data_IF_708194191739
#
_entry.id   IF_708194191739
#
_cell.length_a   1.000
_cell.length_b   1.000
_cell.length_c   1.000
_cell.angle_alpha   90.00
_cell.angle_beta   90.00
_cell.angle_gamma   90.00
#
_symmetry.space_group_name_H-M   'P 1'
#
loop_
_entity.id
_entity.type
_entity.pdbx_description
1 polymer ?
#
# COMPACT_ATOMS: atom_id res chain seq x y z
N UNK A 1 -27.74 0.66 31.42
CA UNK A 1 -27.56 -0.49 30.43
C UNK A 1 -27.00 0.21 29.10
N UNK A 2 -27.78 1.01 28.77
CA UNK A 2 -27.59 1.37 26.80
C UNK A 2 -25.98 2.06 26.95
N UNK A 3 -25.73 2.97 27.96
CA UNK A 3 -24.30 3.47 27.52
C UNK A 3 -23.18 2.24 27.67
N UNK A 4 -23.38 1.14 28.40
CA UNK A 4 -22.44 0.30 27.95
C UNK A 4 -22.51 -0.64 26.89
N UNK A 5 -23.60 -0.66 26.67
CA UNK A 5 -24.07 -1.53 25.31
C UNK A 5 -22.98 -0.41 24.34
N UNK A 6 -23.09 0.69 23.85
CA UNK A 6 -23.07 1.89 22.80
C UNK A 6 -21.15 1.18 22.81
N UNK A 7 -20.63 1.17 24.53
CA UNK A 7 -19.49 1.16 24.22
C UNK A 7 -18.73 -0.80 23.94
N UNK A 8 -19.04 -1.01 24.04
CA UNK A 8 -18.93 -2.47 23.95
C UNK A 8 -19.24 -2.62 22.36
N UNK A 9 -19.86 -2.01 21.56
CA UNK A 9 -20.02 -1.82 20.58
C UNK A 9 -19.48 -0.79 19.54
N UNK A 10 -18.68 0.35 20.15
CA UNK A 10 -17.44 0.85 19.93
C UNK A 10 -16.08 0.11 19.78
N UNK A 11 -15.99 -0.30 20.87
CA UNK A 11 -15.27 -1.29 20.75
C UNK A 11 -14.83 -2.72 19.93
N UNK A 12 -15.88 -3.45 19.79
CA UNK A 12 -16.23 -4.67 18.00
C UNK A 12 -15.68 -3.81 17.34
N UNK A 13 -16.49 -2.90 16.69
CA UNK A 13 -16.66 -2.15 15.97
C UNK A 13 -14.50 -1.42 15.14
N UNK A 14 -14.22 -1.14 16.46
CA UNK A 14 -12.84 -0.48 16.57
C UNK A 14 -12.12 -1.71 16.43
N UNK A 15 -12.12 -3.05 16.91
CA UNK A 15 -12.06 -4.24 17.09
C UNK A 15 -11.49 -4.59 15.61
N UNK A 16 -12.83 -4.91 14.97
CA UNK A 16 -13.10 -5.08 13.40
C UNK A 16 -12.25 -4.82 12.01
N UNK A 17 -12.38 -3.09 12.61
CA UNK A 17 -11.62 -2.12 11.58
C UNK A 17 -10.43 -2.46 11.88
N UNK A 18 -9.83 -2.93 12.92
CA UNK A 18 -8.28 -2.99 12.69
C UNK A 18 -8.09 -4.03 12.70
N UNK A 19 -8.98 -5.82 12.73
CA UNK A 19 -8.45 -6.81 12.42
C UNK A 19 -8.46 -6.65 10.60
N UNK A 20 -9.57 -6.16 9.94
CA UNK A 20 -9.65 -5.82 7.99
C UNK A 20 -8.46 -4.94 7.57
N UNK A 21 -7.57 -3.62 8.57
CA UNK A 21 -6.60 -3.51 8.17
C UNK A 21 -5.75 -3.76 7.18
N UNK A 22 -5.22 -3.87 5.96
CA UNK A 22 -4.49 -4.16 4.93
C UNK A 22 -3.20 -3.88 5.28
N UNK A 23 -2.23 -5.09 5.19
CA UNK A 23 -0.92 -5.18 5.87
C UNK A 23 0.44 -5.27 4.78
N UNK A 24 1.60 -4.51 4.82
CA UNK A 24 1.80 -4.05 3.87
C UNK A 24 2.73 -4.65 2.87
N UNK A 25 2.74 -5.86 2.94
CA UNK A 25 2.13 -6.88 1.91
C UNK A 25 1.35 -6.86 1.10
N UNK A 26 0.25 -6.67 1.20
CA UNK A 26 -1.40 -6.57 0.72
C UNK A 26 -0.68 -5.41 -0.26
N UNK A 27 -0.31 -4.40 0.09
CA UNK A 27 -0.05 -3.13 -0.27
C UNK A 27 0.43 -3.49 -1.42
N UNK A 28 1.89 -3.99 -1.16
CA UNK A 28 3.18 -4.61 -1.93
C UNK A 28 2.47 -5.25 -3.27
N UNK A 29 1.83 -6.29 -2.74
CA UNK A 29 1.03 -7.12 -3.80
C UNK A 29 0.57 -6.56 -4.85
N UNK A 30 -0.68 -5.36 -4.12
CA UNK A 30 -1.30 -4.67 -5.13
C UNK A 30 0.15 -3.76 -6.18
N UNK A 31 0.37 -3.33 -5.50
CA UNK A 31 1.43 -2.14 -6.26
C UNK A 31 2.19 -2.96 -7.46
N UNK A 32 2.63 -4.34 -6.85
CA UNK A 32 3.47 -4.92 -7.94
C UNK A 32 2.77 -5.68 -9.10
N UNK A 33 1.55 -5.90 -8.61
CA UNK A 33 0.48 -6.44 -9.76
C UNK A 33 0.20 -5.26 -11.01
N UNK A 34 -0.14 -3.91 -10.19
CA UNK A 34 0.01 -2.78 -11.05
C UNK A 34 1.38 -2.59 -11.69
N UNK A 35 2.56 -2.93 -11.43
CA UNK A 35 3.54 -2.32 -12.34
C UNK A 35 4.03 -3.69 -13.15
N UNK A 36 3.40 -4.56 -12.45
CA UNK A 36 4.20 -5.98 -13.46
C UNK A 36 3.03 -6.40 -14.45
N UNK A 37 1.30 -5.47 -14.49
CA UNK A 37 0.91 -5.97 -16.01
C UNK A 37 0.96 -5.81 -17.38
N UNK A 38 2.32 -5.14 -17.24
CA UNK A 38 3.34 -4.62 -18.71
C UNK A 38 4.49 -5.41 -18.89
N UNK A 39 5.44 -5.60 -17.73
CA UNK A 39 6.53 -6.62 -17.67
C UNK A 39 6.89 -6.89 -16.50
N UNK A 40 7.47 -8.30 -16.61
CA UNK A 40 7.50 -8.87 -15.32
C UNK A 40 9.09 -8.03 -14.93
N UNK A 41 8.84 -8.03 -13.52
CA UNK A 41 9.70 -7.51 -12.73
C UNK A 41 10.97 -8.05 -12.24
N UNK A 42 11.85 -8.38 -12.27
CA UNK A 42 12.86 -9.38 -11.36
C UNK A 42 12.83 -8.98 -10.32
N UNK A 43 13.72 -9.59 -8.99
CA UNK A 43 13.20 -9.26 -7.61
C UNK A 43 14.34 -8.00 -7.29
N UNK A 44 15.63 -8.37 -7.97
CA UNK A 44 16.99 -7.52 -7.85
C UNK A 44 16.16 -5.85 -7.77
N UNK A 45 15.18 -5.53 -8.98
CA UNK A 45 14.23 -4.29 -9.19
C UNK A 45 13.08 -4.21 -8.14
N UNK A 46 12.83 -5.08 -7.77
CA UNK A 46 11.39 -5.10 -6.97
C UNK A 46 12.03 -4.54 -5.20
N UNK A 47 13.14 -4.75 -4.94
CA UNK A 47 14.09 -4.30 -3.69
C UNK A 47 14.26 -2.81 -3.45
N UNK A 48 14.53 -3.02 -4.98
CA UNK A 48 15.24 -0.62 -5.13
C UNK A 48 13.62 -0.19 -4.89
N UNK A 49 12.62 -0.72 -5.28
CA UNK A 49 11.34 0.15 -5.05
C UNK A 49 10.80 0.34 -3.79
N UNK A 50 10.86 -1.17 -3.18
CA UNK A 50 10.85 -1.25 -1.98
C UNK A 50 11.42 -0.34 -0.70
N UNK A 51 12.61 -0.04 -1.14
CA UNK A 51 13.66 0.99 -0.61
C UNK A 51 13.35 2.59 -0.37
N UNK A 52 12.44 2.84 -1.50
CA UNK A 52 11.85 4.33 -2.01
C UNK A 52 10.39 4.46 -1.07
N UNK A 53 10.09 3.05 -0.79
CA UNK A 53 9.02 3.61 -0.34
C UNK A 53 7.98 2.81 1.52
N UNK A 54 7.59 3.52 1.69
CA UNK A 54 7.37 3.29 3.52
C UNK A 54 5.90 2.94 3.96
N UNK A 55 5.66 2.16 4.57
CA UNK A 55 4.78 1.60 5.28
C UNK A 55 4.10 2.75 6.09
N UNK A 56 2.43 3.11 6.43
CA UNK A 56 2.29 3.23 7.71
C UNK A 56 0.52 2.61 7.60
N UNK A 57 0.67 2.37 9.62
CA UNK A 57 -0.23 1.67 9.59
C UNK A 57 -1.13 2.96 10.74
N UNK A 58 -2.54 2.97 10.73
CA UNK A 58 -3.20 3.73 11.37
C UNK A 58 -4.82 3.61 11.85
N UNK A 59 -4.27 2.22 12.56
CA UNK A 59 -5.21 1.51 13.50
C UNK A 59 -6.50 0.76 12.20
N UNK A 60 -7.10 1.58 11.72
CA UNK A 60 -8.21 1.21 10.98
C UNK A 60 -7.90 1.65 9.26
N UNK A 61 -6.70 1.96 9.00
CA UNK A 61 -6.27 2.04 7.65
C UNK A 61 -4.93 2.00 7.20
N UNK A 62 -4.49 2.15 6.43
CA UNK A 62 -2.66 1.70 6.12
C UNK A 62 -3.01 2.02 4.78
N UNK A 63 -1.15 2.52 4.51
CA UNK A 63 -1.16 3.51 3.40
C UNK A 63 0.33 2.93 3.03
N UNK A 64 0.78 3.04 1.31
CA UNK A 64 2.15 3.57 1.25
C UNK A 64 2.32 4.70 1.20
N UNK A 65 3.38 5.02 1.00
CA UNK A 65 4.08 6.45 0.59
C UNK A 65 5.46 5.71 0.39
N UNK A 66 5.96 7.55 -0.01
CA UNK A 66 7.04 7.79 -0.86
C UNK A 66 8.05 8.03 0.60
N UNK A 67 9.40 7.14 0.45
CA UNK A 67 10.08 7.69 2.36
C UNK A 67 10.51 9.82 1.43
N UNK A 68 10.82 10.11 0.10
CA UNK A 68 11.15 10.86 -0.21
C UNK A 68 9.56 11.61 -0.17
N UNK A 69 9.53 12.81 0.36
CA UNK A 69 8.19 13.44 0.65
C UNK A 69 6.83 13.34 1.11
N UNK A 70 6.84 11.95 1.57
CA UNK A 70 5.73 11.25 2.11
C UNK A 70 4.46 11.31 1.02
N UNK A 71 4.39 11.30 -0.14
CA UNK A 71 3.48 11.36 -1.09
C UNK A 71 2.81 10.04 -1.21
N UNK A 72 1.48 10.15 -1.22
CA UNK A 72 0.62 8.37 -0.49
C UNK A 72 0.40 8.16 -2.43
N UNK A 73 0.75 6.96 -2.06
CA UNK A 73 0.65 6.07 -3.36
C UNK A 73 -0.44 5.39 -3.39
N UNK A 74 -0.60 4.60 -2.42
CA UNK A 74 -1.54 3.57 -1.61
C UNK A 74 -2.50 3.98 -0.22
N UNK A 75 -3.59 3.65 -0.31
CA UNK A 75 -4.60 3.52 1.10
C UNK A 75 -4.79 1.94 0.65
N UNK A 76 -5.33 1.59 2.12
CA UNK A 76 -5.89 -0.06 2.68
C UNK A 76 -6.56 0.89 3.46
N UNK A 77 -8.10 -0.23 2.97
CA UNK A 77 -9.01 -0.07 4.63
C UNK A 77 -10.20 -0.80 4.00
N UNK A 78 -10.48 -1.64 4.84
CA UNK A 78 -11.57 -3.20 4.90
C UNK A 78 -11.17 -3.92 4.42
N UNK A 79 -9.42 -4.80 4.12
CA UNK A 79 -8.84 -5.51 3.19
C UNK A 79 -9.51 -5.02 1.87
N UNK A 80 -9.29 -3.75 1.44
CA UNK A 80 -9.00 -3.50 -0.24
C UNK A 80 -8.32 -2.04 0.28
N UNK A 81 -6.96 -2.69 -0.93
CA UNK A 81 -6.29 -1.74 -1.36
C UNK A 81 -6.51 -0.93 -2.42
N UNK A 82 -6.02 0.51 -2.86
CA UNK A 82 -6.65 0.72 -3.84
C UNK A 82 -5.06 2.29 -4.13
N UNK A 83 -4.98 2.37 -5.52
CA UNK A 83 -4.14 2.94 -5.80
C UNK A 83 -4.65 4.68 -5.32
N UNK A 84 -3.83 5.59 -5.02
CA UNK A 84 -3.93 7.09 -5.21
C UNK A 84 -3.43 8.15 -6.02
N UNK A 85 -1.93 7.27 -6.35
CA UNK A 85 -1.12 8.02 -7.10
C UNK A 85 -0.76 7.31 -8.60
N UNK A 86 -1.34 7.57 -9.48
CA UNK A 86 -1.20 6.62 -10.67
C UNK A 86 0.51 6.81 -11.19
N UNK A 87 0.45 8.58 -11.39
CA UNK A 87 1.70 9.43 -11.58
C UNK A 87 2.72 8.21 -11.50
N UNK A 88 3.20 8.16 -9.66
CA UNK A 88 4.08 7.48 -9.48
C UNK A 88 4.37 6.20 -9.88
N UNK A 89 3.24 5.74 -10.02
CA UNK A 89 3.23 4.37 -10.59
C UNK A 89 4.30 4.27 -12.39
N UNK A 90 3.78 4.99 -12.93
CA UNK A 90 4.05 5.66 -13.88
C UNK A 90 5.44 5.47 -14.67
N UNK A 91 6.06 6.70 -13.21
CA UNK A 91 7.48 6.97 -13.07
C UNK A 91 7.86 5.64 -13.06
N UNK A 92 7.98 4.99 -12.23
CA UNK A 92 8.38 4.06 -11.53
C UNK A 92 8.83 2.93 -13.04
N UNK A 93 7.03 2.08 -13.67
CA UNK A 93 7.59 2.03 -15.00
C UNK A 93 8.44 2.19 -15.77
N UNK A 94 8.74 3.67 -16.53
CA UNK A 94 9.40 4.19 -17.13
C UNK A 94 10.82 4.02 -16.48
N UNK A 95 11.32 4.20 -15.34
CA UNK A 95 12.64 4.54 -14.49
C UNK A 95 12.75 2.77 -14.94
N UNK A 96 12.21 2.03 -14.80
CA UNK A 96 12.18 0.08 -15.46
C UNK A 96 12.84 -0.07 -16.78
N UNK A 97 11.71 0.30 -17.19
CA UNK A 97 12.01 0.06 -18.84
C UNK A 97 13.32 1.10 -18.81
N UNK A 98 13.89 1.95 -18.91
CA UNK A 98 15.25 2.61 -19.11
C UNK A 98 16.17 1.67 -18.26
N UNK A 99 16.33 0.89 -17.00
CA UNK A 99 17.25 0.69 -16.92
C UNK A 99 17.68 -1.02 -17.74
N UNK A 100 16.38 -1.71 -17.79
CA UNK A 100 16.13 -2.66 -18.74
C UNK A 100 16.83 -2.59 -20.09
N UNK A 101 16.79 -1.52 -20.49
CA UNK A 101 17.62 -1.07 -22.12
C UNK A 101 19.36 -0.77 -21.94
N UNK A 102 19.66 -0.29 -20.52
CA UNK A 102 20.86 -0.42 -20.25
C UNK A 102 21.95 -1.41 -19.52
N UNK A 103 21.15 -2.92 -19.19
CA UNK A 103 21.67 -4.22 -19.06
C UNK A 103 21.32 -5.13 -20.61
#
# INVERSE_FOLDING_TARGET
MVGRIIIFALIAALVYLNYTVPKEEDHQAFLLSEIQSEYPIPESMQERIWKKVDYSNFFVASFMKTTEGSTMITYGFLKNVKLVDDEWVEEVKKSLQRQNEYY
#
